data_IF_622773294605
#
_entry.id   IF_622773294605
#
_cell.length_a   1.000
_cell.length_b   1.000
_cell.length_c   1.000
_cell.angle_alpha   90.00
_cell.angle_beta   90.00
_cell.angle_gamma   90.00
#
_symmetry.space_group_name_H-M   'P 1'
#
loop_
_entity.id
_entity.type
_entity.pdbx_description
1 polymer ?
#
# COMPACT_ATOMS: atom_id res chain seq x y z
N UNK A 1 -3.20 10.23 -10.75
CA UNK A 1 -1.88 9.61 -10.87
C UNK A 1 -0.90 9.32 -10.03
N UNK A 2 -0.30 9.41 -8.76
CA UNK A 2 0.47 9.23 -8.26
C UNK A 2 -0.09 7.68 -7.68
N UNK A 3 -1.04 7.23 -7.30
CA UNK A 3 -1.22 6.01 -6.51
C UNK A 3 -1.52 4.93 -7.42
N UNK A 4 -1.56 5.41 -9.06
CA UNK A 4 -1.79 4.46 -9.71
C UNK A 4 -0.34 3.97 -9.98
N UNK A 5 0.41 4.68 -9.96
CA UNK A 5 2.12 4.58 -10.33
C UNK A 5 2.71 3.41 -9.63
N UNK A 6 2.30 3.79 -7.79
CA UNK A 6 2.74 3.12 -7.05
C UNK A 6 2.42 1.57 -6.82
N UNK A 7 0.94 1.30 -7.34
CA UNK A 7 0.04 0.29 -7.34
C UNK A 7 0.36 -0.52 -8.54
N UNK A 8 1.16 0.25 -9.16
CA UNK A 8 2.16 -0.75 -10.60
C UNK A 8 3.45 -0.48 -10.19
N UNK A 9 4.35 -0.13 -9.74
CA UNK A 9 5.37 -0.40 -8.84
C UNK A 9 5.35 -1.35 -7.70
N UNK A 10 4.52 -1.25 -6.98
CA UNK A 10 3.79 -2.80 -6.41
C UNK A 10 3.57 -4.18 -6.95
N UNK A 11 2.66 -4.13 -7.77
CA UNK A 11 2.43 -5.26 -8.53
C UNK A 11 4.37 -5.94 -9.40
N UNK A 12 4.97 -4.88 -10.13
CA UNK A 12 5.93 -5.52 -10.46
C UNK A 12 7.26 -5.88 -9.25
N UNK A 13 7.01 -5.30 -7.94
CA UNK A 13 8.22 -5.75 -7.16
C UNK A 13 7.27 -7.16 -6.46
N UNK A 14 5.93 -7.49 -6.42
CA UNK A 14 5.65 -8.59 -5.90
C UNK A 14 5.69 -9.73 -7.35
N UNK A 15 5.47 -9.62 -8.50
CA UNK A 15 6.52 -10.58 -9.47
C UNK A 15 7.58 -10.62 -9.27
N UNK A 16 8.41 -9.47 -9.76
CA UNK A 16 9.45 -10.30 -9.16
C UNK A 16 9.90 -11.06 -7.87
N UNK A 17 9.22 -10.85 -6.90
CA UNK A 17 9.04 -11.70 -5.56
C UNK A 17 8.87 -13.05 -6.13
N UNK A 18 7.83 -13.64 -6.21
CA UNK A 18 7.23 -14.59 -6.64
C UNK A 18 8.03 -15.60 -7.67
N UNK A 19 9.15 -14.97 -8.90
CA UNK A 19 9.95 -15.15 -9.37
C UNK A 19 11.00 -15.92 -8.62
N UNK A 20 11.21 -15.76 -7.56
CA UNK A 20 12.35 -16.00 -6.89
C UNK A 20 11.69 -17.14 -6.03
N UNK A 21 10.47 -17.33 -5.55
CA UNK A 21 10.10 -18.37 -4.29
C UNK A 21 9.17 -19.75 -5.45
N UNK A 22 9.57 -19.30 -6.79
CA UNK A 22 8.89 -21.07 -7.53
C UNK A 22 7.38 -20.74 -7.38
N UNK A 23 6.25 -19.74 -7.39
CA UNK A 23 5.10 -19.35 -7.14
C UNK A 23 4.62 -18.77 -8.37
N UNK A 24 3.89 -19.44 -9.23
CA UNK A 24 2.59 -18.38 -10.33
C UNK A 24 2.89 -16.81 -9.55
N UNK A 25 3.64 -16.16 -11.06
CA UNK A 25 4.32 -14.54 -10.82
C UNK A 25 2.66 -13.85 -10.74
N UNK A 26 2.13 -14.06 -12.01
CA UNK A 26 0.25 -13.89 -11.98
C UNK A 26 -0.16 -13.17 -10.51
N UNK A 27 -0.49 -14.58 -10.02
CA UNK A 27 -1.46 -14.66 -9.03
C UNK A 27 -0.51 -13.80 -7.54
N UNK A 28 0.64 -13.88 -7.67
CA UNK A 28 1.28 -12.51 -6.86
C UNK A 28 1.13 -11.49 -7.01
N UNK A 29 1.37 -11.03 -8.23
CA UNK A 29 1.56 -8.69 -8.55
C UNK A 29 -0.01 -8.96 -8.40
N UNK A 30 -1.32 -9.92 -8.58
CA UNK A 30 -1.83 -9.57 -8.64
C UNK A 30 -2.48 -9.53 -6.85
N UNK A 31 -2.01 -10.10 -6.28
CA UNK A 31 -2.22 -10.01 -4.96
C UNK A 31 -1.73 -8.54 -4.24
N UNK A 32 -0.30 -8.49 -4.61
CA UNK A 32 -0.03 -7.44 -4.09
C UNK A 32 -0.67 -6.00 -4.35
N UNK A 33 -1.30 -5.91 -5.74
CA UNK A 33 -2.45 -4.87 -5.86
C UNK A 33 -3.30 -4.90 -5.34
N UNK A 34 -3.99 -5.78 -5.37
CA UNK A 34 -5.21 -5.99 -4.45
C UNK A 34 -4.98 -5.65 -3.00
N UNK A 35 -3.96 -5.88 -2.13
CA UNK A 35 -3.37 -5.53 -0.68
C UNK A 35 -2.94 -4.09 -0.85
N UNK A 36 -2.16 -2.92 -1.47
CA UNK A 36 -1.95 -2.02 -1.83
C UNK A 36 -3.69 -0.87 -2.01
N UNK A 37 -4.89 -1.88 -2.76
CA UNK A 37 -5.80 -1.43 -3.01
C UNK A 37 -6.42 -0.87 -1.44
N UNK A 38 -6.85 -2.25 -0.95
CA UNK A 38 -7.29 -2.70 0.45
C UNK A 38 -6.80 -1.82 1.38
N UNK A 39 -5.03 -1.23 1.76
CA UNK A 39 -4.36 -0.66 2.61
C UNK A 39 -5.11 0.98 2.41
N UNK A 40 -4.75 1.47 0.78
CA UNK A 40 -5.13 2.63 0.94
C UNK A 40 -6.67 3.20 0.99
N UNK A 41 -7.60 1.95 0.74
CA UNK A 41 -8.68 2.12 0.53
C UNK A 41 -9.02 2.66 2.59
N UNK A 42 -8.48 1.47 2.75
CA UNK A 42 -8.59 1.42 4.45
C UNK A 42 -8.38 3.02 5.34
N UNK A 43 -7.17 3.46 4.88
CA UNK A 43 -6.79 4.42 5.16
C UNK A 43 -7.52 5.64 4.63
N UNK A 44 -8.20 5.93 3.29
CA UNK A 44 -9.33 6.38 3.01
C UNK A 44 -10.31 6.66 3.80
N UNK A 45 -10.88 5.30 4.22
CA UNK A 45 -12.20 5.12 4.84
C UNK A 45 -11.89 6.16 6.53
N UNK A 46 -11.38 5.48 7.09
CA UNK A 46 -10.80 5.16 8.66
C UNK A 46 -10.24 6.67 8.75
N UNK A 47 -8.82 7.12 7.84
CA UNK A 47 -8.16 7.97 8.44
C UNK A 47 -8.01 9.33 8.16
N UNK A 48 -8.38 9.59 6.79
CA UNK A 48 -8.97 10.58 5.52
C UNK A 48 -9.61 11.32 6.84
N UNK A 49 -11.11 11.07 6.53
CA UNK A 49 -11.73 11.94 7.19
C UNK A 49 -11.64 12.57 9.09
N UNK A 50 -11.47 12.17 9.62
CA UNK A 50 -10.36 12.60 11.22
C UNK A 50 -9.11 13.51 10.52
N UNK A 51 -8.20 13.33 9.64
CA UNK A 51 -7.25 14.63 9.02
C UNK A 51 -8.01 15.73 8.35
N UNK A 52 -9.27 15.39 7.65
CA UNK A 52 -9.84 16.37 6.96
C UNK A 52 -10.32 17.47 8.16
N UNK A 53 -10.98 17.03 8.90
CA UNK A 53 -11.92 17.39 9.96
C UNK A 53 -10.87 18.25 10.73
N UNK A 54 -9.96 18.07 11.28
CA UNK A 54 -8.90 18.58 11.89
C UNK A 54 -7.74 19.51 10.77
N UNK A 55 -8.23 19.76 9.67
CA UNK A 55 -7.47 20.58 8.22
C UNK A 55 -8.29 21.25 8.43
N UNK A 56 -9.96 21.46 8.18
CA UNK A 56 -10.48 22.37 7.99
C UNK A 56 -10.29 23.46 9.36
N UNK A 57 -10.67 22.96 10.75
CA UNK A 57 -10.63 23.61 11.40
C UNK A 57 -9.20 24.22 11.76
N UNK A 58 -7.81 23.99 11.37
CA UNK A 58 -6.91 24.65 11.67
C UNK A 58 -5.94 25.02 10.44
N UNK A 59 -6.66 24.91 9.17
CA UNK A 59 -5.81 25.74 8.06
C UNK A 59 -4.41 25.45 7.85
N UNK A 60 -4.05 24.12 8.66
CA UNK A 60 -2.95 23.99 8.53
C UNK A 60 -2.23 22.88 7.10
N UNK A 61 -1.34 23.56 6.22
CA UNK A 61 -1.02 22.92 5.19
C UNK A 61 -0.51 21.68 5.34
N UNK A 62 0.48 21.46 6.40
CA UNK A 62 0.56 20.10 6.90
C UNK A 62 -0.22 18.64 6.91
N UNK A 63 -1.46 19.07 7.25
CA UNK A 63 -2.78 18.28 7.30
C UNK A 63 -3.25 17.92 6.14
N UNK A 64 -3.20 18.98 5.37
CA UNK A 64 -4.12 18.93 3.77
C UNK A 64 -2.97 18.01 2.48
N UNK A 65 -1.54 18.19 3.10
CA UNK A 65 -0.29 17.20 2.24
C UNK A 65 -0.90 16.16 2.85
N UNK A 66 -0.93 15.68 4.06
CA UNK A 66 -0.99 14.18 4.86
C UNK A 66 -2.52 14.01 4.12
N UNK A 67 -3.40 14.62 4.12
CA UNK A 67 -4.88 14.01 3.35
C UNK A 67 -4.80 13.43 1.82
N UNK A 68 -3.83 14.28 1.01
CA UNK A 68 -3.69 13.81 -0.51
C UNK A 68 -2.60 12.72 -0.84
N UNK A 69 -1.41 13.03 0.60
CA UNK A 69 -0.79 11.77 -0.18
C UNK A 69 -0.53 10.71 0.98
N UNK A 70 -0.46 10.31 2.25
CA UNK A 70 -0.72 9.88 3.07
C UNK A 70 -0.87 8.11 3.32
N UNK A 71 -2.04 8.29 2.29
CA UNK A 71 -2.65 6.66 1.52
C UNK A 71 -1.31 6.04 0.68
N UNK A 72 -0.71 7.00 0.07
CA UNK A 72 0.60 5.93 -0.50
C UNK A 72 1.23 5.24 0.34
N UNK A 73 1.90 6.02 1.17
CA UNK A 73 2.54 5.61 2.19
C UNK A 73 2.30 4.33 2.90
N UNK A 74 0.81 4.65 3.46
CA UNK A 74 0.26 3.16 3.98
C UNK A 74 0.07 2.02 3.42
N UNK A 75 -0.63 2.52 2.11
CA UNK A 75 -0.42 1.51 0.83
C UNK A 75 1.02 0.40 0.28
N UNK A 76 1.94 1.24 0.31
CA UNK A 76 3.55 0.64 0.59
C UNK A 76 3.84 0.05 1.53
N UNK A 77 3.68 1.00 3.04
CA UNK A 77 4.01 0.14 4.09
C UNK A 77 3.49 -1.36 4.26
N UNK A 78 1.87 -1.29 4.28
CA UNK A 78 1.27 -2.58 4.56
C UNK A 78 2.07 -3.95 3.19
N UNK A 79 2.07 -3.09 2.23
CA UNK A 79 2.41 -4.15 0.66
C UNK A 79 3.78 -4.72 1.02
N UNK A 80 5.19 -3.96 1.57
CA UNK A 80 5.98 -4.48 2.38
C UNK A 80 6.03 -4.87 3.48
N UNK A 81 5.13 -4.95 4.34
CA UNK A 81 4.65 -5.89 5.72
C UNK A 81 4.28 -7.37 4.84
N UNK A 82 3.25 -7.37 4.24
CA UNK A 82 2.63 -8.63 3.96
C UNK A 82 3.68 -9.34 3.06
N UNK A 83 4.40 -8.39 2.28
CA UNK A 83 5.59 -8.99 1.35
C UNK A 83 6.56 -10.12 2.24
N UNK A 84 7.39 -9.44 3.00
CA UNK A 84 8.20 -9.57 4.11
C UNK A 84 7.76 -10.55 4.94
N UNK A 85 6.67 -10.80 5.69
CA UNK A 85 5.88 -11.74 6.51
C UNK A 85 5.29 -12.84 5.51
N UNK A 86 5.29 -12.75 4.11
CA UNK A 86 5.34 -14.00 3.34
C UNK A 86 6.31 -14.58 3.15
N UNK A 87 7.42 -13.98 2.88
CA UNK A 87 9.23 -14.57 2.73
C UNK A 87 8.91 -15.24 3.80
N UNK A 88 9.10 -14.43 5.13
CA UNK A 88 9.66 -15.23 6.41
C UNK A 88 8.35 -16.34 6.78
N UNK A 89 7.30 -16.47 6.37
CA UNK A 89 6.33 -17.72 6.21
C UNK A 89 7.04 -19.17 5.27
N UNK A 90 7.78 -18.60 4.07
CA UNK A 90 8.13 -19.52 2.99
C UNK A 90 9.72 -19.74 3.46
N UNK A 91 10.28 -19.41 4.49
CA UNK A 91 11.34 -19.83 4.57
C UNK A 91 11.70 -20.37 5.95
N UNK A 92 10.35 -20.63 6.59
CA UNK A 92 10.16 -21.68 7.81
C UNK A 92 9.60 -22.63 7.86
N UNK A 93 9.45 -23.35 6.22
CA UNK A 93 9.56 -24.88 5.59
C UNK A 93 10.14 -25.53 5.18
#
# INVERSE_FOLDING_TARGET
MLGSVAAALIGIWFYNTASRSGRSAISWAVSGVVVYFLAALLWTLAVTPAILDAASHSQSAALIFIVRYAYIGFGVLMALLINSWLNKAANSQ
#
